data_IF_198562325360
#
_entry.id   IF_198562325360
#
_cell.length_a   1.000
_cell.length_b   1.000
_cell.length_c   1.000
_cell.angle_alpha   90.00
_cell.angle_beta   90.00
_cell.angle_gamma   90.00
#
_symmetry.space_group_name_H-M   'P 1'
#
loop_
_entity.id
_entity.type
_entity.pdbx_description
1 polymer ?
#
# COMPACT_ATOMS: atom_id res chain seq x y z
N UNK A 1 -9.17 -19.68 -14.61
CA UNK A 1 -9.12 -18.94 -13.52
C UNK A 1 -8.08 -19.92 -13.22
N UNK A 2 -6.42 -19.26 -13.23
CA UNK A 2 -5.39 -19.76 -12.58
C UNK A 2 -5.42 -19.29 -11.26
N UNK A 3 -5.66 -20.82 -10.33
CA UNK A 3 -5.51 -20.74 -9.07
C UNK A 3 -3.97 -20.87 -8.32
N UNK A 4 -3.63 -19.71 -8.62
CA UNK A 4 -1.85 -19.39 -7.82
C UNK A 4 -2.11 -18.44 -6.81
N UNK A 5 -2.40 -19.64 -5.61
CA UNK A 5 -1.85 -18.47 -4.67
C UNK A 5 -0.47 -17.53 -4.41
N UNK A 6 -1.00 -16.45 -4.04
CA UNK A 6 0.35 -15.60 -3.83
C UNK A 6 0.68 -16.48 -2.34
N UNK A 7 1.92 -17.03 -2.68
CA UNK A 7 2.75 -17.78 -1.59
C UNK A 7 3.32 -16.33 -0.43
N UNK A 8 2.85 -16.79 0.37
CA UNK A 8 3.79 -16.12 1.49
C UNK A 8 5.11 -16.86 1.56
N UNK A 9 6.09 -15.99 1.71
CA UNK A 9 7.54 -15.88 1.69
C UNK A 9 8.30 -16.19 2.82
N UNK A 10 7.11 -16.13 3.78
CA UNK A 10 7.96 -16.34 5.63
C UNK A 10 8.50 -17.17 5.69
N UNK A 11 8.10 -18.47 5.19
CA UNK A 11 8.77 -19.33 5.60
C UNK A 11 10.05 -19.66 4.72
N UNK A 12 10.76 -19.09 3.90
CA UNK A 12 11.56 -19.34 2.21
C UNK A 12 12.22 -17.78 2.21
N UNK A 13 13.49 -18.26 2.67
CA UNK A 13 14.46 -17.20 2.63
C UNK A 13 14.81 -16.97 1.00
N UNK A 14 13.88 -16.11 -0.11
CA UNK A 14 13.80 -15.74 -1.66
C UNK A 14 15.22 -14.09 -1.56
N UNK A 15 15.83 -14.16 -2.52
CA UNK A 15 17.10 -13.70 -2.40
C UNK A 15 16.48 -12.15 -3.95
N UNK A 16 16.05 -11.28 -3.41
CA UNK A 16 16.04 -10.00 -4.77
C UNK A 16 16.62 -9.00 -4.54
N UNK A 17 17.44 -9.13 -5.58
CA UNK A 17 18.41 -8.14 -6.42
C UNK A 17 17.61 -6.72 -6.36
N UNK A 18 18.04 -5.72 -5.83
CA UNK A 18 17.75 -4.38 -6.04
C UNK A 18 18.93 -3.44 -6.20
N UNK A 19 18.59 -2.47 -7.35
CA UNK A 19 19.52 -1.39 -7.65
C UNK A 19 20.57 -0.92 -5.98
N UNK A 20 21.97 -0.89 -6.20
CA UNK A 20 22.44 -0.60 -4.90
C UNK A 20 21.74 1.08 -4.62
N UNK A 21 21.75 2.28 -6.09
CA UNK A 21 21.37 3.22 -5.84
C UNK A 21 19.87 3.26 -6.54
N UNK A 22 19.02 3.73 -5.53
CA UNK A 22 17.10 4.00 -5.48
C UNK A 22 17.81 5.64 -6.33
N UNK A 23 18.63 6.05 -6.22
CA UNK A 23 18.76 7.89 -6.61
C UNK A 23 18.00 8.48 -6.20
N UNK A 24 17.36 9.30 -6.63
CA UNK A 24 16.08 10.07 -6.61
C UNK A 24 14.40 9.35 -6.70
N UNK A 25 14.36 8.26 -6.65
CA UNK A 25 12.80 7.18 -6.53
C UNK A 25 12.25 8.08 -5.78
N UNK A 26 12.40 8.43 -4.77
CA UNK A 26 11.36 9.45 -4.21
C UNK A 26 10.66 10.35 -4.87
N UNK A 27 11.04 11.44 -5.42
CA UNK A 27 10.36 12.45 -6.04
C UNK A 27 9.80 11.71 -7.57
N UNK A 28 10.02 10.91 -8.09
CA UNK A 28 9.05 10.12 -9.18
C UNK A 28 7.90 9.38 -8.48
N UNK A 29 8.10 8.61 -7.25
CA UNK A 29 6.98 7.87 -6.26
C UNK A 29 6.51 8.96 -6.53
N UNK A 30 6.94 10.16 -5.16
CA UNK A 30 5.69 11.05 -4.82
C UNK A 30 4.92 11.54 -5.76
N UNK A 31 5.20 11.87 -7.07
CA UNK A 31 4.92 12.89 -8.08
C UNK A 31 3.72 11.87 -8.52
N UNK A 32 3.90 10.35 -8.89
CA UNK A 32 2.88 9.37 -9.44
C UNK A 32 1.86 9.58 -8.32
N UNK A 33 2.27 9.23 -7.32
CA UNK A 33 0.73 9.07 -6.05
C UNK A 33 -0.29 10.64 -5.91
N UNK A 34 0.79 11.58 -6.27
CA UNK A 34 -0.24 12.61 -6.61
C UNK A 34 -1.15 12.89 -7.70
N UNK A 35 -0.57 12.71 -8.59
CA UNK A 35 -1.41 12.50 -9.81
C UNK A 35 -2.47 11.63 -9.66
N UNK A 36 -2.15 10.54 -9.18
CA UNK A 36 -3.24 9.56 -8.86
C UNK A 36 -4.41 9.67 -8.43
N UNK A 37 -3.98 10.85 -7.03
CA UNK A 37 -4.94 11.46 -5.75
C UNK A 37 -5.90 12.63 -6.79
N UNK A 38 -4.99 13.08 -7.34
CA UNK A 38 -5.75 14.18 -8.51
C UNK A 38 -6.86 13.54 -8.96
N UNK A 39 -6.53 12.40 -10.16
CA UNK A 39 -7.33 11.99 -10.70
C UNK A 39 -8.31 11.13 -9.92
N UNK A 40 -8.35 11.01 -8.54
CA UNK A 40 -9.77 10.38 -7.65
C UNK A 40 -10.28 11.93 -6.96
N UNK A 41 -9.89 12.82 -7.41
CA UNK A 41 -10.86 14.48 -7.05
C UNK A 41 -11.48 14.55 -8.27
N UNK A 42 -11.70 14.17 -9.59
CA UNK A 42 -12.39 14.34 -10.53
C UNK A 42 -13.41 13.18 -10.76
N UNK A 43 -13.65 12.60 -9.92
CA UNK A 43 -14.93 11.41 -9.84
C UNK A 43 -15.75 11.77 -9.31
N UNK A 44 -17.09 11.64 -9.59
CA UNK A 44 -18.34 12.09 -8.48
C UNK A 44 -18.51 10.55 -8.41
N UNK A 45 -20.16 10.62 -7.31
CA UNK A 45 -20.43 9.73 -6.57
C UNK A 45 -20.59 8.00 -7.60
N UNK A 46 -21.32 8.46 -8.91
CA UNK A 46 -21.61 7.53 -9.86
C UNK A 46 -20.50 6.74 -10.18
N UNK A 47 -19.46 7.64 -10.31
CA UNK A 47 -18.31 6.98 -11.18
C UNK A 47 -17.14 6.55 -9.74
N UNK A 48 -17.40 6.73 -8.49
CA UNK A 48 -16.76 6.04 -7.63
C UNK A 48 -17.61 4.56 -7.41
N UNK A 49 -18.86 4.18 -8.13
CA UNK A 49 -19.28 3.06 -8.09
C UNK A 49 -18.98 2.16 -9.33
N UNK A 50 -18.59 3.10 -10.04
CA UNK A 50 -18.43 2.31 -11.83
C UNK A 50 -17.03 0.85 -11.19
N UNK A 51 -17.28 -0.37 -11.81
CA UNK A 51 -16.61 -0.99 -12.19
C UNK A 51 -15.08 -0.85 -12.66
N UNK A 52 -14.03 -1.09 -11.83
CA UNK A 52 -12.85 -0.95 -12.21
C UNK A 52 -11.67 -1.97 -13.18
N UNK A 53 -10.79 -1.90 -13.27
CA UNK A 53 -10.07 -3.07 -13.91
C UNK A 53 -9.77 -4.06 -13.43
N UNK A 54 -9.80 -4.02 -12.31
CA UNK A 54 -9.44 -4.81 -10.99
C UNK A 54 -10.70 -6.06 -10.73
N UNK A 55 -10.58 -7.05 -11.45
CA UNK A 55 -12.13 -7.95 -11.39
C UNK A 55 -12.70 -8.12 -10.16
N UNK A 56 -13.93 -7.65 -9.59
CA UNK A 56 -14.35 -7.65 -8.24
C UNK A 56 -14.74 -6.60 -7.81
N UNK A 57 -13.57 -5.26 -8.30
CA UNK A 57 -13.33 -4.24 -7.35
C UNK A 57 -14.34 -2.72 -8.50
N UNK A 58 -14.98 -2.15 -7.41
CA UNK A 58 -15.32 -0.75 -8.47
C UNK A 58 -14.22 0.40 -7.70
N UNK A 59 -14.41 1.64 -7.80
CA UNK A 59 -13.00 2.40 -8.11
C UNK A 59 -13.03 3.21 -6.74
N UNK A 60 -14.25 3.11 -5.52
CA UNK A 60 -14.42 3.05 -4.54
C UNK A 60 -13.51 2.06 -3.43
N UNK A 61 -13.56 0.78 -3.75
CA UNK A 61 -13.30 -0.66 -3.30
C UNK A 61 -11.16 -0.28 -3.04
N UNK A 62 -10.93 -0.45 -4.48
CA UNK A 62 -9.82 0.16 -5.37
C UNK A 62 -9.06 1.43 -4.31
N UNK A 63 -9.50 2.11 -3.79
CA UNK A 63 -9.32 3.29 -3.51
C UNK A 63 -9.06 3.35 -1.99
N UNK A 64 -10.34 2.92 -0.98
CA UNK A 64 -9.83 2.05 -0.01
C UNK A 64 -9.34 0.57 0.40
N UNK A 65 -8.32 -0.11 -0.66
CA UNK A 65 -8.16 -0.87 -0.25
C UNK A 65 -6.71 -0.06 -0.08
N UNK A 66 -5.90 0.74 -1.44
CA UNK A 66 -4.78 1.51 -1.31
C UNK A 66 -4.26 2.54 -0.43
N UNK A 67 -5.42 3.48 0.15
CA UNK A 67 -5.67 4.11 1.83
C UNK A 67 -5.12 2.84 2.77
N UNK A 68 -5.72 2.00 2.78
CA UNK A 68 -5.22 0.82 3.96
C UNK A 68 -3.99 0.62 4.12
N UNK A 69 -3.72 0.41 2.56
CA UNK A 69 -2.17 -0.30 1.91
C UNK A 69 -1.54 1.12 2.52
N UNK A 70 -1.69 1.90 2.30
CA UNK A 70 -0.55 3.45 2.61
C UNK A 70 -0.47 3.66 3.97
N UNK A 71 -1.28 3.41 5.17
CA UNK A 71 -1.81 3.56 6.27
C UNK A 71 -0.14 2.39 6.97
N UNK A 72 -0.88 1.20 6.10
CA UNK A 72 0.39 -0.12 6.82
C UNK A 72 2.01 0.06 6.52
N UNK A 73 1.88 0.39 4.92
CA UNK A 73 3.32 0.78 4.77
C UNK A 73 4.10 2.19 5.14
N UNK A 74 2.75 2.98 5.84
CA UNK A 74 3.68 4.34 6.78
C UNK A 74 3.97 3.65 8.41
N UNK A 75 3.14 2.77 8.92
CA UNK A 75 3.72 2.64 10.19
C UNK A 75 4.72 1.77 10.17
N UNK A 76 5.15 0.60 8.93
CA UNK A 76 5.90 -0.44 9.16
C UNK A 76 7.10 0.33 8.98
N UNK A 77 7.07 1.70 7.92
CA UNK A 77 8.57 2.43 7.55
C UNK A 77 8.95 2.61 8.97
N UNK A 78 8.09 3.18 9.57
CA UNK A 78 8.17 3.79 10.87
C UNK A 78 8.84 3.33 12.35
N UNK A 79 7.84 2.11 12.09
CA UNK A 79 8.07 0.92 13.37
C UNK A 79 9.84 0.06 13.00
N UNK A 80 10.07 -0.11 11.81
CA UNK A 80 11.53 -0.41 11.13
C UNK A 80 12.39 0.34 11.57
N UNK A 81 12.18 1.80 11.07
CA UNK A 81 13.20 2.73 11.69
C UNK A 81 13.53 2.70 12.58
N UNK A 82 12.57 2.65 13.90
CA UNK A 82 12.79 2.70 15.47
C UNK A 82 13.38 1.22 15.55
N UNK A 83 14.11 0.12 15.10
CA UNK A 83 14.05 -0.90 15.13
C UNK A 83 13.49 -1.91 15.39
N UNK A 84 12.02 -1.40 15.32
CA UNK A 84 10.73 -2.65 16.09
C UNK A 84 9.74 -2.98 14.48
N UNK A 85 10.59 -4.37 13.57
CA UNK A 85 9.47 -4.39 12.48
C UNK A 85 8.33 -5.02 12.85
N UNK A 86 7.12 -4.60 11.90
CA UNK A 86 5.78 -5.08 12.21
C UNK A 86 6.12 -6.56 11.83
N UNK A 87 5.02 -7.34 12.53
CA UNK A 87 4.75 -8.39 12.23
C UNK A 87 3.12 -8.80 11.67
N UNK A 88 2.28 -7.86 11.40
CA UNK A 88 0.63 -7.62 10.98
C UNK A 88 0.31 -8.48 10.15
N UNK A 89 1.07 -8.70 8.97
CA UNK A 89 0.97 -9.73 7.88
C UNK A 89 0.68 -11.13 8.08
N UNK A 90 1.46 -11.39 9.04
CA UNK A 90 2.09 -12.64 9.90
C UNK A 90 0.86 -13.92 9.40
N UNK A 91 -0.95 -13.40 9.26
CA UNK A 91 -1.94 -13.78 9.28
C UNK A 91 -2.92 -13.20 8.14
N UNK A 92 -1.79 -12.42 7.27
CA UNK A 92 -2.71 -11.73 6.06
C UNK A 92 -2.64 -12.69 4.86
N UNK A 93 -3.89 -12.81 4.28
CA UNK A 93 -4.19 -13.85 2.86
C UNK A 93 -4.73 -12.91 1.77
N UNK A 94 -3.51 -12.75 1.32
CA UNK A 94 -3.73 -11.22 0.14
C UNK A 94 -4.90 -11.84 -0.43
N UNK A 95 -5.54 -12.74 -0.71
CA UNK A 95 -6.68 -12.86 -1.94
C UNK A 95 -7.56 -12.93 -1.48
N UNK A 96 -8.32 -12.76 0.35
CA UNK A 96 -9.27 -12.98 1.42
C UNK A 96 -9.26 -11.31 1.60
N UNK A 97 -8.36 -11.15 2.91
CA UNK A 97 -8.26 -10.17 3.43
C UNK A 97 -8.55 -8.77 3.31
N UNK A 98 -7.96 -8.80 2.02
CA UNK A 98 -8.45 -7.23 0.99
C UNK A 98 -9.83 -6.70 1.10
N UNK A 99 -10.42 -8.15 0.58
CA UNK A 99 -11.89 -7.79 0.03
C UNK A 99 -12.91 -7.80 0.92
N UNK A 100 -12.28 -8.96 2.22
CA UNK A 100 -12.87 -8.35 3.53
C UNK A 100 -12.92 -7.37 4.51
N UNK A 101 -11.61 -6.70 4.48
CA UNK A 101 -11.05 -5.59 4.68
C UNK A 101 -11.94 -3.75 4.32
N UNK A 102 -12.32 -4.34 3.31
CA UNK A 102 -12.93 -3.21 2.31
C UNK A 102 -14.54 -3.46 2.37
N UNK A 103 -15.05 -4.82 2.70
CA UNK A 103 -16.13 -4.70 3.26
C UNK A 103 -16.63 -4.56 4.38
N UNK A 104 -15.97 -4.14 5.43
CA UNK A 104 -16.12 -3.50 6.68
C UNK A 104 -16.10 -1.81 6.91
N UNK A 105 -15.33 -1.47 5.47
CA UNK A 105 -15.77 -0.07 6.02
C UNK A 105 -17.20 0.33 5.39
N UNK A 106 -18.31 -0.05 5.49
CA UNK A 106 -19.34 0.48 5.36
C UNK A 106 -19.86 0.54 3.73
N UNK A 107 -20.51 1.74 3.94
CA UNK A 107 -20.86 2.36 2.88
C UNK A 107 -21.25 3.98 2.88
N UNK A 108 -19.59 3.69 2.97
CA UNK A 108 -18.82 5.47 2.54
C UNK A 108 -19.10 6.31 1.50
N UNK A 109 -19.01 7.47 1.23
CA UNK A 109 -19.46 8.41 0.18
C UNK A 109 -18.13 8.64 -0.58
N UNK A 110 -18.02 8.79 -2.15
CA UNK A 110 -16.91 9.32 -2.36
C UNK A 110 -15.56 10.77 -2.01
N UNK A 111 -16.70 11.21 -1.09
CA UNK A 111 -16.05 12.58 -0.45
C UNK A 111 -15.07 11.95 0.63
N UNK A 112 -15.81 10.72 1.33
CA UNK A 112 -15.21 10.07 2.61
C UNK A 112 -14.19 8.97 2.25
N UNK A 113 -14.38 8.75 0.97
CA UNK A 113 -13.18 7.53 0.69
C UNK A 113 -11.75 8.58 0.09
N UNK A 114 -12.39 9.81 -0.76
CA UNK A 114 -11.16 10.73 -1.32
C UNK A 114 -10.17 10.67 -0.01
N UNK A 115 -11.00 11.55 1.20
CA UNK A 115 -10.12 11.83 2.43
C UNK A 115 -9.26 11.12 3.21
N UNK A 116 -10.06 9.50 3.54
CA UNK A 116 -9.45 8.90 3.85
C UNK A 116 -8.68 8.43 2.92
N UNK A 117 -8.19 8.21 1.80
CA UNK A 117 -7.71 8.08 0.56
C UNK A 117 -5.95 9.37 0.85
N UNK A 118 -6.06 10.35 0.98
CA UNK A 118 -5.52 11.55 1.34
C UNK A 118 -4.43 11.50 2.40
N UNK A 119 -5.51 11.08 3.76
CA UNK A 119 -4.61 10.80 4.97
C UNK A 119 -3.90 9.73 4.78
N UNK A 120 -4.03 8.75 4.02
CA UNK A 120 -3.08 7.77 4.14
C UNK A 120 -2.07 7.81 3.01
N UNK A 121 -2.10 8.47 1.96
CA UNK A 121 -1.16 9.28 0.96
C UNK A 121 -0.18 9.92 1.80
N UNK A 122 -0.44 10.94 2.53
CA UNK A 122 0.12 12.20 3.56
C UNK A 122 1.10 11.48 4.94
N UNK A 123 0.43 10.50 5.17
CA UNK A 123 1.08 9.31 5.87
C UNK A 123 2.26 8.60 5.49
N UNK A 124 1.95 7.87 4.42
CA UNK A 124 3.13 7.33 3.42
C UNK A 124 4.27 7.90 3.02
N UNK A 125 3.80 8.96 2.39
CA UNK A 125 4.99 10.41 1.84
C UNK A 125 5.35 10.93 3.12
N UNK A 126 5.17 11.33 4.05
CA UNK A 126 5.60 11.55 4.83
C UNK A 126 6.18 10.44 5.69
N UNK A 127 6.00 8.87 5.89
CA UNK A 127 6.83 7.97 6.23
C UNK A 127 8.56 8.08 5.10
N UNK A 128 8.35 8.11 3.99
CA UNK A 128 8.81 7.97 3.44
C UNK A 128 10.09 9.01 3.24
N UNK A 129 9.51 9.96 3.12
CA UNK A 129 10.46 11.46 3.25
C UNK A 129 11.23 11.52 4.71
N UNK A 130 11.04 10.53 5.34
CA UNK A 130 11.77 10.37 7.09
C UNK A 130 12.77 8.92 7.13
N UNK A 131 12.74 8.28 5.98
CA UNK A 131 13.36 7.27 5.96
C UNK A 131 14.92 7.62 5.67
N UNK A 132 15.70 7.95 6.71
CA UNK A 132 17.32 8.04 6.72
C UNK A 132 18.05 6.68 6.55
N UNK A 133 17.73 5.49 6.39
CA UNK A 133 18.21 4.25 6.59
C UNK A 133 17.39 3.09 6.08
N UNK A 134 17.77 3.38 4.51
CA UNK A 134 16.80 2.41 3.63
C UNK A 134 17.06 0.67 3.39
N UNK A 135 18.69 0.50 4.52
CA UNK A 135 18.40 -1.21 4.85
C UNK A 135 17.73 -1.52 6.08
N UNK A 136 16.79 -0.63 6.92
CA UNK A 136 16.31 -1.03 7.90
C UNK A 136 15.19 -2.00 7.39
N UNK A 137 15.04 -2.55 8.37
CA UNK A 137 13.75 -4.07 8.17
C UNK A 137 12.23 -3.53 7.79
N UNK A 138 11.47 -3.58 7.24
CA UNK A 138 10.38 -3.20 6.96
C UNK A 138 9.34 -3.96 6.83
N UNK A 139 8.09 -4.19 6.83
CA UNK A 139 7.56 -4.84 6.28
C UNK A 139 6.65 -4.99 5.09
N UNK A 140 6.69 -6.13 4.00
CA UNK A 140 5.62 -6.27 3.07
C UNK A 140 4.91 -7.58 3.16
N UNK A 141 4.08 -7.31 2.41
CA UNK A 141 3.24 -9.24 2.00
C UNK A 141 4.05 -10.17 1.12
N UNK A 142 5.23 -9.72 1.16
CA UNK A 142 6.93 -11.07 1.36
C UNK A 142 7.32 -10.99 2.54
N UNK A 143 6.94 -10.28 3.40
CA UNK A 143 7.53 -10.85 4.52
C UNK A 143 8.19 -9.47 4.93
N UNK A 144 9.16 -9.84 6.08
CA UNK A 144 10.30 -9.02 6.38
C UNK A 144 11.16 -8.43 5.22
N UNK A 145 11.48 -6.99 4.56
CA UNK A 145 12.10 -6.65 3.49
C UNK A 145 12.91 -5.64 4.20
N UNK A 146 14.14 -5.24 3.43
CA UNK A 146 14.85 -4.23 3.47
C UNK A 146 13.64 -2.97 3.12
N UNK A 147 13.95 -1.69 3.91
CA UNK A 147 12.97 -0.31 3.62
C UNK A 147 13.29 0.15 1.85
N UNK A 148 14.54 -0.25 1.01
CA UNK A 148 14.39 -0.35 0.06
C UNK A 148 13.33 -0.52 -0.84
N UNK A 149 12.95 -2.05 -0.17
CA UNK A 149 11.55 -2.52 -0.87
C UNK A 149 10.61 -2.42 -1.24
N UNK A 150 10.15 -1.30 -0.37
CA UNK A 150 9.05 -0.88 -0.06
C UNK A 150 8.62 0.26 -1.65
N UNK A 151 9.75 0.92 -2.00
CA UNK A 151 9.36 2.27 -2.89
C UNK A 151 10.02 1.16 -4.32
N UNK A 152 10.50 -0.20 -4.43
CA UNK A 152 10.72 -0.92 -5.96
C UNK A 152 9.84 -1.85 -6.36
#
# INVERSE_FOLDING_TARGET
MGTRPLRRYGAHTTTIEVADDLGDLVEPWTRHRLRFLDALTALDEDAWRTPSRCDGWDARGVALHLSSADMFFAVSLTSGAAGNPTDFLADFDPTSTPAAMVASEGDLSGAEVLERFRKGHDSLVGAVNAVDDWTAVAESPMGQVSSRLVLA
#
